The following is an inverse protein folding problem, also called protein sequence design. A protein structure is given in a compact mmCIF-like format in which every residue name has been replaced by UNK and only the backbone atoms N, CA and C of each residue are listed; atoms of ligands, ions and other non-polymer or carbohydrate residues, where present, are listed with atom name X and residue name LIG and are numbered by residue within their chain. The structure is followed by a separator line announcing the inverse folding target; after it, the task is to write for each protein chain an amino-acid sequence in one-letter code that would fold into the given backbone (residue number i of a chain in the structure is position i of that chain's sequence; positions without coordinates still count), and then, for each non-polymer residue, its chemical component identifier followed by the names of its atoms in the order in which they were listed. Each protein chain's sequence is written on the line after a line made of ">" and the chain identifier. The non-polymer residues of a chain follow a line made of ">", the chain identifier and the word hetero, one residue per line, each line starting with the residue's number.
data_IF_979248710916
#
_entry.id   IF_979248710916
#
_cell.length_a   1.000
_cell.length_b   1.000
_cell.length_c   1.000
_cell.angle_alpha   90.00
_cell.angle_beta   90.00
_cell.angle_gamma   90.00
#
_symmetry.space_group_name_H-M   'P 1'
#
loop_
_entity.id
_entity.type
_entity.pdbx_description
1 polymer ?
#
# COMPACT_ATOMS: atom_id res chain seq x y z
N UNK A 1 0.97 11.81 -15.61
CA UNK A 1 0.92 10.62 -14.93
C UNK A 1 1.97 9.79 -14.88
N UNK A 2 2.73 9.58 -14.19
CA UNK A 2 3.89 8.92 -14.22
C UNK A 2 3.73 7.49 -15.56
N UNK A 3 4.71 7.07 -16.43
CA UNK A 3 4.17 5.73 -16.94
C UNK A 3 4.20 4.56 -16.21
N UNK A 4 4.40 4.01 -15.40
CA UNK A 4 4.58 2.89 -14.42
C UNK A 4 3.19 2.31 -13.09
N UNK A 5 2.37 3.52 -13.10
CA UNK A 5 1.81 3.58 -11.96
C UNK A 5 0.04 3.68 -12.36
N UNK A 6 -0.41 2.89 -12.54
CA UNK A 6 -2.26 2.60 -13.21
C UNK A 6 -2.81 2.56 -12.13
N UNK A 7 -4.14 3.05 -12.06
CA UNK A 7 -5.57 2.84 -10.85
C UNK A 7 -5.27 1.36 -10.36
N UNK A 8 -5.95 0.99 -9.15
CA UNK A 8 -6.21 -0.26 -8.65
C UNK A 8 -7.12 -0.86 -8.97
N UNK A 9 -7.19 -2.10 -9.36
CA UNK A 9 -8.25 -3.19 -9.29
C UNK A 9 -8.94 -3.28 -9.22
N UNK A 10 -10.00 -4.25 -8.92
CA UNK A 10 -10.72 -4.51 -8.18
C UNK A 10 -10.20 -5.10 -6.61
N UNK A 11 -9.45 -5.89 -7.17
CA UNK A 11 -9.20 -6.46 -5.80
C UNK A 11 -7.98 -6.04 -4.91
N UNK A 12 -7.42 -5.59 -5.44
CA UNK A 12 -5.84 -4.21 -4.89
C UNK A 12 -6.66 -3.15 -4.09
N UNK A 13 -8.00 -2.83 -4.71
CA UNK A 13 -8.79 -1.44 -3.62
C UNK A 13 -9.18 -2.01 -2.90
N UNK A 14 -9.63 -3.43 -2.55
CA UNK A 14 -10.18 -3.92 -1.58
C UNK A 14 -9.39 -3.82 -0.14
N UNK A 15 -7.92 -4.44 -0.61
CA UNK A 15 -6.46 -3.97 0.13
C UNK A 15 -6.84 -2.21 0.81
N UNK A 16 -6.92 -1.32 -0.36
CA UNK A 16 -5.94 -0.40 0.00
C UNK A 16 -7.28 0.10 0.75
N UNK A 17 -8.77 0.05 0.77
CA UNK A 17 -9.41 0.94 1.24
C UNK A 17 -9.27 -0.11 2.82
N UNK A 18 -9.14 -1.47 3.24
CA UNK A 18 -9.08 -1.63 3.95
C UNK A 18 -8.32 -1.18 5.42
N UNK A 19 -7.00 -0.90 4.35
CA UNK A 19 -5.30 -0.23 5.12
C UNK A 19 -5.81 1.17 5.45
N UNK A 20 -6.24 1.77 4.26
CA UNK A 20 -6.43 3.10 3.94
C UNK A 20 -5.95 4.42 5.55
N UNK A 21 -6.96 3.50 6.62
CA UNK A 21 -6.75 4.40 8.12
C UNK A 21 -5.37 3.90 8.57
N UNK A 22 -4.24 3.63 8.23
CA UNK A 22 -2.88 3.34 8.19
C UNK A 22 -1.95 4.42 8.28
N UNK A 23 -2.90 5.01 7.00
CA UNK A 23 -1.79 6.12 5.83
C UNK A 23 -2.54 7.30 6.30
N UNK A 24 -2.14 8.73 5.66
CA UNK A 24 -2.37 9.68 5.85
C UNK A 24 -3.94 10.52 5.04
N UNK A 25 -4.83 11.06 5.62
CA UNK A 25 -5.80 10.99 4.68
C UNK A 25 -5.73 12.14 3.53
N UNK A 26 -4.25 12.00 2.88
CA UNK A 26 -3.84 12.13 1.71
C UNK A 26 -3.29 11.82 0.69
N UNK A 27 -3.03 10.13 1.36
CA UNK A 27 -1.88 9.24 0.92
C UNK A 27 -2.61 8.88 -0.48
N UNK A 28 -2.04 8.23 -1.52
CA UNK A 28 -2.52 7.91 -2.19
C UNK A 28 -2.19 6.38 -3.30
N UNK A 29 -3.19 5.66 -3.70
CA UNK A 29 -2.56 4.18 -3.82
C UNK A 29 -2.57 3.79 -5.42
N UNK A 30 -1.50 3.09 -5.93
CA UNK A 30 -2.17 2.57 -7.35
C UNK A 30 -1.41 1.51 -7.56
N UNK A 31 -1.18 1.07 -8.31
CA UNK A 31 -0.66 -0.30 -8.79
C UNK A 31 0.81 -0.24 -9.81
N UNK A 32 1.43 -1.09 -9.78
CA UNK A 32 2.75 -1.01 -10.59
C UNK A 32 2.74 -2.44 -11.74
N UNK A 33 3.36 -2.48 -12.75
CA UNK A 33 2.79 -3.45 -14.14
C UNK A 33 2.94 -4.62 -13.13
N UNK A 34 3.67 -4.90 -12.29
CA UNK A 34 4.21 -6.50 -11.28
C UNK A 34 3.26 -6.73 -10.69
N UNK A 35 1.98 -6.01 -10.61
CA UNK A 35 0.71 -5.96 -9.36
C UNK A 35 0.95 -5.83 -8.16
N UNK A 36 2.11 -5.32 -7.79
CA UNK A 36 2.33 -4.70 -6.48
C UNK A 36 1.23 -3.55 -5.90
N UNK A 37 1.08 -3.40 -4.95
CA UNK A 37 0.13 -1.61 -5.09
C UNK A 37 1.44 -0.76 -4.14
N UNK A 38 1.18 0.43 -4.60
CA UNK A 38 2.26 1.31 -4.15
C UNK A 38 1.58 2.52 -3.24
N UNK A 39 2.10 2.82 -2.30
CA UNK A 39 1.19 3.71 -1.34
C UNK A 39 2.44 5.10 -1.36
N UNK A 40 1.93 6.55 -1.47
CA UNK A 40 2.70 7.52 -0.57
C UNK A 40 1.78 8.53 -0.63
N UNK A 41 2.32 10.03 -0.11
CA UNK A 41 2.00 10.90 0.04
C UNK A 41 2.65 11.97 -0.14
N UNK A 42 2.22 13.66 -0.55
CA UNK A 42 2.75 14.59 -0.15
C UNK A 42 3.56 15.25 1.29
N UNK A 43 4.70 15.50 1.01
CA UNK A 43 5.15 15.17 2.76
C UNK A 43 5.88 17.23 2.52
N UNK A 44 5.48 17.81 1.66
CA UNK A 44 5.85 19.40 1.29
C UNK A 44 5.84 20.07 2.23
N UNK A 45 4.91 20.02 2.79
CA UNK A 45 4.59 21.27 4.33
C UNK A 45 5.60 20.14 5.28
N UNK A 46 6.37 19.56 5.27
CA UNK A 46 7.58 18.91 6.48
C UNK A 46 8.69 19.74 6.28
N UNK A 47 8.81 20.34 7.27
CA UNK A 47 10.50 21.55 6.94
C UNK A 47 11.85 20.39 7.24
N UNK A 48 11.49 19.23 7.49
CA UNK A 48 12.29 17.99 7.42
C UNK A 48 12.30 17.31 5.93
N UNK A 49 11.22 17.32 5.69
CA UNK A 49 11.13 16.72 4.34
C UNK A 49 12.53 16.91 3.00
N UNK A 50 13.41 16.23 3.05
CA UNK A 50 14.39 16.00 2.08
C UNK A 50 13.98 15.82 0.67
N UNK A 51 12.50 15.27 0.53
CA UNK A 51 11.86 15.12 -0.87
C UNK A 51 10.38 15.67 -0.79
N UNK A 52 9.70 15.74 -1.77
CA UNK A 52 8.33 16.12 -2.00
C UNK A 52 7.27 14.78 -1.66
N UNK A 53 7.91 14.03 -1.89
CA UNK A 53 6.75 12.99 -1.38
C UNK A 53 7.48 11.35 -0.41
N UNK A 54 6.61 10.75 0.82
CA UNK A 54 7.28 9.91 1.53
C UNK A 54 7.71 9.38 1.25
N UNK A 55 8.81 8.40 0.67
CA UNK A 55 9.32 6.82 0.60
C UNK A 55 8.15 5.85 0.17
N UNK A 56 8.26 5.36 -0.92
CA UNK A 56 6.78 4.51 -1.01
C UNK A 56 6.87 3.26 -0.21
N UNK A 57 5.68 2.57 -0.28
CA UNK A 57 5.13 1.43 0.50
C UNK A 57 4.35 1.06 -0.58
N UNK A 58 5.25 -0.32 -0.42
CA UNK A 58 4.69 -1.08 -1.85
C UNK A 58 4.24 -2.80 -1.09
N UNK A 59 3.48 -3.19 -0.81
CA UNK A 59 2.44 -3.51 -0.85
C UNK A 59 2.04 -5.15 -2.09
N UNK A 60 3.44 -6.35 -1.72
CA UNK A 60 3.11 -7.33 -2.33
C UNK A 60 2.23 -8.54 -2.40
N UNK A 61 1.29 -8.67 -2.88
CA UNK A 61 0.08 -9.69 -2.96
C UNK A 61 0.47 -11.45 -3.32
N UNK A 62 0.56 -11.79 -2.40
CA UNK A 62 0.98 -13.83 -2.47
C UNK A 62 -0.11 -14.30 -4.11
N UNK A 63 0.24 -14.81 -4.98
CA UNK A 63 -0.35 -14.92 -6.01
C UNK A 63 -1.79 -16.06 -5.81
N UNK A 64 -1.65 -16.95 -4.68
CA UNK A 64 -2.40 -17.70 -4.21
C UNK A 64 -3.33 -16.79 -3.10
N UNK A 65 -3.09 -15.29 -2.82
CA UNK A 65 -4.37 -14.54 -2.03
C UNK A 65 -5.06 -13.51 -2.90
N UNK A 66 -4.18 -13.33 -3.89
CA UNK A 66 -5.24 -12.49 -5.38
C UNK A 66 -5.98 -13.58 -6.01
N UNK A 67 -5.90 -14.81 -6.35
CA UNK A 67 -6.45 -15.75 -6.82
C UNK A 67 -7.57 -16.12 -5.49
N UNK A 68 -7.61 -16.08 -4.36
CA UNK A 68 -8.66 -16.48 -3.34
C UNK A 68 -9.35 -14.91 -3.65
N UNK A 69 -8.77 -13.46 -3.33
CA UNK A 69 -9.70 -13.06 -3.41
C UNK A 69 -10.45 -12.64 -4.68
N UNK A 70 -9.81 -13.19 -5.80
CA UNK A 70 -10.68 -12.81 -7.44
C UNK A 70 -11.99 -13.78 -7.17
N UNK A 71 -11.93 -14.98 -6.55
CA UNK A 71 -13.31 -16.23 -6.29
C UNK A 71 -14.02 -15.33 -5.33
N UNK A 72 -13.43 -14.82 -4.83
CA UNK A 72 -14.62 -14.87 -3.21
C UNK A 72 -15.41 -13.24 -3.16
N UNK A 73 -16.36 -13.48 -2.66
CA UNK A 73 -17.54 -12.17 -2.78
C UNK A 73 -17.16 -11.61 -2.07
N UNK A 74 -17.86 -10.72 -2.48
CA UNK A 74 -17.24 -8.86 -1.57
C UNK A 74 -17.35 -8.74 -0.37
N UNK A 75 -18.08 -9.81 0.59
CA UNK A 75 -18.10 -9.78 2.03
C UNK A 75 -17.16 -11.02 2.38
N UNK A 76 -16.49 -11.82 1.73
CA UNK A 76 -14.93 -12.33 1.99
C UNK A 76 -14.11 -11.57 1.60
N UNK A 77 -13.92 -10.80 0.80
CA UNK A 77 -13.04 -10.45 0.68
C UNK A 77 -12.39 -9.11 1.15
N UNK A 78 -13.41 -8.48 1.46
CA UNK A 78 -13.15 -7.80 2.55
C UNK A 78 -12.32 -8.00 4.00
N UNK A 79 -12.97 -9.23 4.13
CA UNK A 79 -12.61 -9.81 5.62
C UNK A 79 -11.40 -10.52 5.74
N UNK A 80 -10.94 -11.14 4.44
CA UNK A 80 -9.60 -11.58 3.89
C UNK A 80 -8.92 -10.45 4.44
N UNK A 81 -9.02 -9.52 3.15
CA UNK A 81 -8.07 -7.99 3.65
C UNK A 81 -7.77 -7.48 4.96
N UNK A 82 -8.91 -7.58 5.50
CA UNK A 82 -8.79 -7.28 7.46
C UNK A 82 -7.66 -8.34 8.03
N UNK A 83 -8.06 -9.49 7.81
CA UNK A 83 -7.39 -10.67 8.29
C UNK A 83 -5.61 -10.34 8.35
N UNK A 84 -5.32 -9.37 7.36
CA UNK A 84 -4.21 -9.53 7.27
C UNK A 84 -3.46 -7.86 8.08
N UNK A 85 -4.21 -7.03 7.75
CA UNK A 85 -3.71 -6.22 8.19
C UNK A 85 -2.92 -5.88 9.25
N UNK A 86 -2.69 -7.01 10.44
CA UNK A 86 -1.68 -7.18 11.71
C UNK A 86 -0.52 -7.46 10.47
N UNK A 87 -0.29 -7.91 9.77
CA UNK A 87 0.97 -8.10 8.72
C UNK A 87 1.38 -6.61 8.29
N UNK A 88 0.66 -6.08 7.97
CA UNK A 88 1.06 -4.73 7.62
C UNK A 88 1.48 -4.02 8.32
N UNK A 89 0.91 -3.49 9.90
CA UNK A 89 1.28 -3.28 10.97
C UNK A 89 2.61 -3.22 11.16
N UNK A 90 2.74 -4.80 11.21
CA UNK A 90 3.77 -5.02 12.07
C UNK A 90 5.34 -4.41 11.12
N UNK A 91 4.95 -5.23 8.97
CA UNK A 91 5.59 -4.40 8.08
C UNK A 91 6.06 -3.17 8.13
N UNK A 92 5.11 -2.27 9.16
CA UNK A 92 5.22 -0.35 9.24
C UNK A 92 6.11 -0.18 10.06
N UNK A 93 6.27 -0.86 11.16
CA UNK A 93 7.28 -0.35 12.13
C UNK A 93 8.55 -0.08 11.80
N UNK A 94 8.50 1.22 12.58
CA UNK A 94 9.76 1.89 12.25
C UNK A 94 9.88 2.21 11.28
N UNK A 95 9.23 2.36 9.97
CA UNK A 95 8.93 3.04 8.76
C UNK A 95 9.03 4.66 9.36
N UNK A 96 9.72 5.46 8.60
CA UNK A 96 9.92 6.97 8.80
C UNK A 96 9.58 7.52 7.62
N UNK A 97 8.68 8.04 7.45
CA UNK A 97 8.27 8.55 5.85
C UNK A 97 9.31 10.12 5.53
N UNK A 98 10.20 10.41 6.61
CA UNK A 98 10.44 11.41 6.33
C UNK A 98 12.47 11.23 6.68
N UNK A 99 12.78 10.13 6.27
CA UNK A 99 14.31 9.47 5.99
C UNK A 99 15.04 9.96 5.35
N UNK A 100 16.21 10.40 5.57
CA UNK A 100 16.78 11.55 5.07
C UNK A 100 17.73 10.51 3.68
N UNK A 101 17.66 9.40 4.20
CA UNK A 101 17.80 8.51 2.78
C UNK A 101 16.08 7.45 2.93
N UNK A 102 16.02 8.11 2.37
CA UNK A 102 14.33 7.12 1.46
C UNK A 102 14.49 5.78 0.53
N UNK A 103 13.70 5.24 1.86
CA UNK A 103 14.32 3.66 1.43
C UNK A 103 12.70 2.89 1.27
N UNK A 104 11.93 2.60 0.25
CA UNK A 104 11.00 2.33 -0.18
C UNK A 104 10.48 0.71 1.06
N UNK A 105 9.87 1.01 1.73
CA UNK A 105 9.11 -0.18 2.53
C UNK A 105 8.30 -1.45 1.82
N UNK A 106 9.04 -2.44 1.78
CA UNK A 106 8.50 -3.34 1.02
C UNK A 106 7.63 -4.35 2.39
N UNK A 107 6.07 -4.44 2.02
CA UNK A 107 5.41 -5.74 2.43
C UNK A 107 4.70 -6.41 2.06
N UNK A 108 5.25 -7.59 2.22
CA UNK A 108 4.60 -9.27 1.57
C UNK A 108 3.10 -9.71 2.78
N UNK A 109 2.07 -9.77 1.19
CA UNK A 109 0.78 -10.09 2.24
C UNK A 109 0.58 -11.82 1.51
N UNK A 110 0.00 -12.90 2.27
CA UNK A 110 -0.17 -14.18 1.57
C UNK A 110 0.03 -15.28 2.65
#
# INVERSE_FOLDING_TARGET
>A
MSPGVAPLDGVRAVFWQAYRHLFPPHSLAGQTPNGSIVISWSVVDDPHASHPYAAPVLLRLDEGLVDLMASSDAGQRRRIAQTHEPTLREGLRGYDPFARIPNARVVSLG
#
